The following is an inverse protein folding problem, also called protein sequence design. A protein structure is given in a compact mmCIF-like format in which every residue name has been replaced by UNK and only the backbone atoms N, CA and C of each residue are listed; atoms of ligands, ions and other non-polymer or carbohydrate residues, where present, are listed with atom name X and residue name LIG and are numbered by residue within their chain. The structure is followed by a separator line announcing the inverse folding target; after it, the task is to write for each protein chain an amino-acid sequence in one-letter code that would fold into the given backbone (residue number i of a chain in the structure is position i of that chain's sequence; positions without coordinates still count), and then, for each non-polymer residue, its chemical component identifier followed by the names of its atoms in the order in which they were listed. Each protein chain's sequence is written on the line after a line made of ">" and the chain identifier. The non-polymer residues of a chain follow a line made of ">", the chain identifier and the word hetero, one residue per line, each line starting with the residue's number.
data_IF_124943787120
#
_entry.id   IF_124943787120
#
_cell.length_a   1.000
_cell.length_b   1.000
_cell.length_c   1.000
_cell.angle_alpha   90.00
_cell.angle_beta   90.00
_cell.angle_gamma   90.00
#
_symmetry.space_group_name_H-M   'P 1'
#
loop_
_entity.id
_entity.type
_entity.pdbx_description
1 polymer ?
#
# COMPACT_ATOMS: atom_id res chain seq x y z
N UNK A 1 0.44 3.00 -1.82
CA UNK A 1 0.89 3.50 -3.21
C UNK A 1 2.06 2.65 -3.61
N UNK A 2 2.32 2.92 -4.95
CA UNK A 2 2.80 1.93 -5.90
C UNK A 2 2.26 1.01 -6.10
N UNK A 3 2.28 -0.18 -6.89
CA UNK A 3 1.36 -1.46 -7.15
C UNK A 3 2.39 -2.27 -7.88
N UNK A 4 3.85 -2.35 -7.02
CA UNK A 4 4.76 -3.34 -7.51
C UNK A 4 4.74 -4.41 -6.98
N UNK A 5 5.93 -5.27 -6.73
CA UNK A 5 6.27 -6.64 -6.00
C UNK A 5 5.41 -6.44 -5.22
N UNK A 6 6.16 -5.36 -4.29
CA UNK A 6 5.49 -5.25 -2.58
C UNK A 6 4.09 -5.08 -2.84
N UNK A 7 4.00 -4.06 -2.96
CA UNK A 7 2.17 -3.71 -3.21
C UNK A 7 1.25 -4.96 -3.93
N UNK A 8 1.30 -5.47 -4.71
CA UNK A 8 0.46 -6.47 -4.87
C UNK A 8 0.76 -7.94 -3.93
N UNK A 9 1.94 -8.21 -3.53
CA UNK A 9 2.13 -9.16 -2.11
C UNK A 9 1.31 -8.53 -0.76
N UNK A 10 1.67 -7.42 -0.62
CA UNK A 10 0.66 -7.06 0.14
C UNK A 10 -1.11 -6.84 -0.06
N UNK A 11 -1.25 -6.60 -0.99
CA UNK A 11 -2.90 -6.74 -1.59
C UNK A 11 -3.33 -8.24 -1.62
N UNK A 12 -2.14 -9.08 -2.02
CA UNK A 12 -2.68 -10.26 -2.02
C UNK A 12 -2.64 -11.60 -0.45
N UNK A 13 -2.15 -10.36 0.44
CA UNK A 13 -2.20 -11.13 1.42
C UNK A 13 -3.44 -10.81 2.63
N UNK A 14 -3.46 -9.10 2.18
CA UNK A 14 -4.26 -8.27 3.23
C UNK A 14 -5.78 -8.79 2.91
N UNK A 15 -6.30 -9.22 2.03
CA UNK A 15 -7.78 -9.80 1.34
C UNK A 15 -8.08 -11.11 1.93
N UNK A 16 -7.05 -12.05 2.34
CA UNK A 16 -7.56 -12.70 3.04
C UNK A 16 -7.83 -13.08 4.48
N UNK A 17 -7.62 -11.89 4.90
CA UNK A 17 -7.18 -11.29 6.49
C UNK A 17 -8.41 -10.41 6.66
N UNK A 18 -9.86 -10.86 7.72
CA UNK A 18 -10.92 -10.29 7.48
C UNK A 18 -10.92 -9.13 8.81
N UNK A 19 -9.44 -8.66 9.16
CA UNK A 19 -9.05 -7.32 10.02
C UNK A 19 -8.29 -6.43 9.40
N UNK A 20 -8.42 -6.28 7.92
CA UNK A 20 -7.30 -5.38 6.86
C UNK A 20 -8.39 -5.48 5.79
N UNK A 21 -9.06 -4.16 5.28
CA UNK A 21 -9.39 -3.93 3.92
C UNK A 21 -8.63 -2.81 2.97
N UNK A 22 -8.58 -3.57 1.91
CA UNK A 22 -8.20 -2.76 0.90
C UNK A 22 -9.35 -1.92 0.20
N UNK A 23 -9.00 -0.87 0.48
CA UNK A 23 -10.03 0.42 -0.25
C UNK A 23 -9.39 1.05 -1.15
N UNK A 24 -7.94 1.18 -1.42
CA UNK A 24 -7.68 2.11 -2.86
C UNK A 24 -6.53 2.05 -2.90
N UNK A 25 -5.69 1.99 -4.72
CA UNK A 25 -4.30 1.58 -4.64
C UNK A 25 -4.21 3.37 -5.58
N UNK A 26 -2.53 3.41 -5.61
CA UNK A 26 -2.62 4.56 -6.16
C UNK A 26 -1.04 4.12 -7.01
N UNK A 27 -1.30 3.92 -8.24
CA UNK A 27 0.07 3.79 -9.49
C UNK A 27 0.35 4.69 -10.62
N UNK A 28 1.12 5.91 -10.97
CA UNK A 28 0.66 6.68 -12.13
C UNK A 28 1.28 6.15 -12.98
N UNK A 29 1.81 5.27 -13.39
CA UNK A 29 2.23 3.81 -14.35
C UNK A 29 2.07 3.01 -14.65
N UNK A 30 0.51 2.59 -13.93
CA UNK A 30 -0.21 1.32 -14.55
C UNK A 30 -1.86 1.70 -14.28
N UNK A 31 -2.31 1.88 -15.61
CA UNK A 31 -3.74 1.47 -15.78
C UNK A 31 -4.64 0.36 -14.86
N UNK A 32 -5.88 0.43 -14.67
CA UNK A 32 -6.49 -0.63 -14.03
C UNK A 32 -6.52 -2.06 -14.72
N UNK A 33 -6.61 -1.99 -15.87
CA UNK A 33 -6.87 -3.37 -16.31
C UNK A 33 -5.36 -4.10 -16.69
N UNK A 34 -4.21 -3.32 -16.81
CA UNK A 34 -2.81 -3.66 -16.86
C UNK A 34 -2.43 -3.89 -14.84
N UNK A 35 -3.09 -3.44 -14.22
CA UNK A 35 -2.98 -3.77 -12.55
C UNK A 35 -3.67 -4.87 -12.44
N UNK A 36 -4.88 -5.45 -13.08
CA UNK A 36 -5.90 -6.68 -12.94
C UNK A 36 -4.90 -7.67 -13.31
N UNK A 37 -4.46 -7.91 -14.65
CA UNK A 37 -3.59 -8.67 -15.07
C UNK A 37 -2.54 -8.90 -14.15
N UNK A 38 -1.23 -7.93 -13.74
CA UNK A 38 -0.45 -8.12 -12.74
C UNK A 38 -0.68 -8.76 -11.60
N UNK A 39 -1.87 -8.35 -11.14
CA UNK A 39 -2.63 -8.70 -10.00
C UNK A 39 -2.89 -10.38 -10.31
N UNK A 40 -3.52 -10.64 -10.88
CA UNK A 40 -4.14 -12.18 -11.34
C UNK A 40 -3.02 -13.46 -11.63
N UNK A 41 -2.19 -12.46 -12.48
CA UNK A 41 -0.67 -13.19 -12.72
C UNK A 41 0.35 -13.43 -11.84
N UNK A 42 1.28 -14.04 -11.19
CA UNK A 42 2.49 -13.70 -10.89
C UNK A 42 3.68 -14.50 -10.92
N UNK A 43 4.91 -14.34 -11.50
CA UNK A 43 5.70 -15.70 -11.90
C UNK A 43 6.19 -16.39 -10.54
N UNK A 44 6.16 -16.11 -9.57
CA UNK A 44 6.57 -16.47 -8.11
C UNK A 44 5.70 -17.25 -7.51
N UNK A 45 4.50 -16.43 -7.22
CA UNK A 45 3.54 -16.86 -6.48
C UNK A 45 2.29 -17.09 -7.03
N UNK A 46 2.11 -17.48 -8.20
CA UNK A 46 1.61 -17.78 -9.09
C UNK A 46 0.01 -17.45 -9.28
N UNK A 47 -0.79 -17.79 -9.68
CA UNK A 47 -2.03 -17.32 -10.18
C UNK A 47 -2.97 -16.50 -8.65
N UNK A 48 -3.36 -15.79 -8.99
CA UNK A 48 -4.61 -14.65 -7.57
C UNK A 48 -5.49 -16.45 -7.71
N UNK A 49 -5.91 -16.19 -6.56
CA UNK A 49 -7.28 -17.14 -6.34
C UNK A 49 -8.26 -16.42 -5.49
N UNK A 50 -9.21 -15.80 -6.95
CA UNK A 50 -10.07 -14.86 -6.52
C UNK A 50 -10.58 -14.34 -7.46
N UNK A 51 -11.81 -13.32 -7.64
CA UNK A 51 -12.21 -13.11 -8.96
C UNK A 51 -11.92 -11.49 -8.92
N UNK A 52 -11.30 -11.54 -10.13
CA UNK A 52 -10.98 -9.62 -10.36
C UNK A 52 -11.12 -9.12 -11.43
N UNK A 53 -12.23 -8.21 -11.11
CA UNK A 53 -12.81 -7.07 -12.53
C UNK A 53 -12.34 -5.88 -12.79
N UNK A 54 -12.45 -5.64 -13.51
CA UNK A 54 -12.20 -3.99 -14.16
C UNK A 54 -13.33 -3.17 -13.74
N UNK A 55 -13.21 -2.54 -12.92
CA UNK A 55 -15.01 -1.52 -13.13
C UNK A 55 -14.62 -0.09 -13.80
N UNK A 56 -14.79 0.33 -14.59
CA UNK A 56 -14.62 1.65 -15.02
C UNK A 56 -13.01 1.92 -14.77
N UNK A 57 -12.81 2.85 -13.71
CA UNK A 57 -11.44 3.20 -13.91
C UNK A 57 -10.93 2.34 -12.28
N UNK A 58 -11.67 1.68 -11.80
CA UNK A 58 -11.15 0.64 -10.72
C UNK A 58 -11.10 -0.92 -10.72
N UNK A 59 -10.93 -1.22 -9.44
CA UNK A 59 -11.00 -2.53 -9.47
C UNK A 59 -11.94 -3.41 -8.50
N UNK A 60 -12.82 -4.46 -9.17
CA UNK A 60 -13.46 -4.81 -7.64
C UNK A 60 -12.71 -6.16 -7.73
N UNK A 61 -12.74 -7.07 -6.52
CA UNK A 61 -11.71 -7.61 -6.30
C UNK A 61 -12.76 -8.58 -4.91
N UNK A 62 -13.18 -9.61 -5.38
CA UNK A 62 -14.09 -10.93 -4.75
C UNK A 62 -15.12 -9.73 -4.35
N UNK A 63 -16.01 -9.11 -5.15
CA UNK A 63 -16.87 -8.14 -4.87
C UNK A 63 -16.85 -7.10 -4.27
N UNK A 64 -15.43 -6.95 -3.86
CA UNK A 64 -15.33 -5.44 -2.89
C UNK A 64 -14.44 -4.26 -3.86
N UNK A 65 -15.17 -3.25 -4.25
CA UNK A 65 -14.83 -2.01 -5.05
C UNK A 65 -13.55 -1.96 -4.66
N UNK A 66 -12.47 -1.48 -5.05
CA UNK A 66 -11.19 -0.55 -4.95
C UNK A 66 -11.16 0.74 -5.55
N UNK A 67 -10.84 1.43 -5.29
CA UNK A 67 -10.37 2.56 -6.06
C UNK A 67 -8.82 2.80 -6.18
N UNK A 68 -8.83 3.54 -7.33
CA UNK A 68 -7.27 3.40 -8.59
C UNK A 68 -7.17 4.30 -8.70
N UNK A 69 -6.30 5.00 -8.07
CA UNK A 69 -5.44 6.66 -8.34
C UNK A 69 -4.07 6.31 -9.10
N UNK A 70 -3.48 7.22 -10.26
CA UNK A 70 -2.78 7.74 -11.11
C UNK A 70 -2.19 8.68 -10.95
N UNK A 71 -2.10 8.95 -9.67
CA UNK A 71 -1.76 10.57 -9.13
C UNK A 71 0.25 10.51 -8.72
N UNK A 72 0.99 10.87 -9.10
CA UNK A 72 2.45 10.85 -9.31
C UNK A 72 2.60 11.74 -7.87
N UNK A 73 2.17 12.47 -7.49
CA UNK A 73 2.70 13.56 -6.37
C UNK A 73 1.32 12.88 -5.05
N UNK A 74 1.73 12.20 -4.04
CA UNK A 74 1.42 11.29 -2.61
C UNK A 74 0.42 11.98 -2.08
N UNK A 75 0.79 13.58 -2.22
CA UNK A 75 0.00 15.19 -1.68
C UNK A 75 -1.48 15.15 -2.43
N UNK A 76 -1.56 15.11 -3.51
CA UNK A 76 -2.73 14.99 -4.47
C UNK A 76 -3.52 13.96 -4.02
N UNK A 77 -3.19 12.33 -3.88
CA UNK A 77 -4.30 11.12 -3.83
C UNK A 77 -5.16 11.68 -2.65
N UNK A 78 -6.26 11.60 -3.14
CA UNK A 78 -7.39 11.73 -2.15
C UNK A 78 -7.90 10.60 -1.21
N UNK A 79 -6.72 10.05 -0.54
CA UNK A 79 -7.01 9.09 1.05
C UNK A 79 -8.20 8.90 1.45
N UNK A 80 -8.89 10.49 1.63
CA UNK A 80 -10.07 10.68 2.30
C UNK A 80 -11.30 10.02 1.72
N UNK A 81 -11.58 10.05 0.62
CA UNK A 81 -12.84 9.32 -0.11
C UNK A 81 -12.76 8.18 -0.27
N UNK A 82 -12.22 7.35 0.13
CA UNK A 82 -11.83 6.04 0.35
C UNK A 82 -12.17 5.24 1.88
N UNK A 83 -12.02 6.37 3.05
CA UNK A 83 -11.36 6.09 4.38
C UNK A 83 -10.19 5.48 4.72
N UNK A 84 -9.48 5.52 3.33
CA UNK A 84 -8.16 4.73 3.77
C UNK A 84 -7.28 5.67 5.37
N UNK A 85 -7.20 5.01 5.90
CA UNK A 85 -6.51 4.98 7.73
C UNK A 85 -5.02 5.08 7.02
N UNK A 86 -4.62 3.54 7.07
CA UNK A 86 -3.17 3.49 7.00
C UNK A 86 -2.47 3.37 5.96
N UNK A 87 -1.55 4.09 4.99
CA UNK A 87 -1.00 3.90 3.78
C UNK A 87 0.14 2.67 3.36
N UNK A 88 0.10 2.05 2.44
CA UNK A 88 1.38 1.10 3.02
C UNK A 88 2.41 2.07 1.46
N UNK A 89 3.81 2.77 1.78
CA UNK A 89 4.18 3.15 0.98
C UNK A 89 4.85 2.39 0.24
N UNK A 90 5.10 2.12 -1.11
CA UNK A 90 6.16 0.88 -1.20
C UNK A 90 6.67 0.91 -3.36
N UNK A 91 6.55 2.46 -3.06
CA UNK A 91 7.15 3.10 -4.77
C UNK A 91 8.52 3.11 -4.45
N UNK A 92 8.99 3.11 -3.17
CA UNK A 92 10.76 3.43 -3.10
C UNK A 92 11.28 4.45 -3.18
N UNK A 93 10.09 5.66 -3.62
CA UNK A 93 10.82 6.94 -4.07
C UNK A 93 10.62 7.78 -2.41
N UNK A 94 9.21 7.63 -1.61
CA UNK A 94 9.02 8.51 -0.54
C UNK A 94 9.60 7.85 0.75
N UNK A 95 10.56 7.56 0.62
CA UNK A 95 11.22 6.51 1.94
C UNK A 95 11.47 7.32 2.97
N UNK A 96 11.71 9.14 3.31
CA UNK A 96 12.02 9.79 4.38
C UNK A 96 10.42 9.93 4.76
N UNK A 97 10.47 10.56 6.37
CA UNK A 97 9.74 10.66 6.96
C UNK A 97 8.62 12.05 6.39
N UNK A 98 9.90 13.00 5.86
CA UNK A 98 8.77 14.06 5.31
C UNK A 98 8.35 13.72 3.93
N UNK A 99 8.75 13.25 2.99
CA UNK A 99 8.54 12.62 1.50
C UNK A 99 6.99 11.93 1.46
N UNK A 100 7.07 10.74 2.80
CA UNK A 100 5.98 9.94 3.25
C UNK A 100 4.32 10.88 3.81
N UNK A 101 5.50 11.89 4.90
CA UNK A 101 3.99 12.59 5.39
C UNK A 101 3.33 13.08 4.37
N UNK A 102 3.58 13.32 3.21
CA UNK A 102 2.54 14.14 1.84
C UNK A 102 1.33 13.20 1.76
N UNK A 103 0.97 11.87 2.01
CA UNK A 103 -0.32 11.19 2.15
C UNK A 103 -0.75 11.60 2.93
N UNK A 104 -0.93 12.63 4.15
CA UNK A 104 -1.49 12.67 5.57
C UNK A 104 -2.40 14.28 4.94
N UNK A 105 -1.73 14.36 3.77
CA UNK A 105 -2.46 15.88 3.07
C UNK A 105 -3.88 15.10 2.22
N UNK A 106 -3.20 14.04 1.97
CA UNK A 106 -4.44 13.21 1.40
C UNK A 106 -5.65 12.63 1.84
N UNK A 107 -5.52 12.79 3.23
CA UNK A 107 -6.45 12.77 4.75
C UNK A 107 -6.07 11.11 5.18
N UNK A 108 -4.93 10.59 4.61
CA UNK A 108 -4.54 9.06 5.20
C UNK A 108 -3.68 9.42 7.10
N UNK A 109 -3.88 8.46 7.60
CA UNK A 109 -3.46 9.12 9.30
C UNK A 109 -2.21 8.80 9.41
N UNK A 110 -1.65 7.03 9.05
CA UNK A 110 -0.47 6.43 9.10
C UNK A 110 -0.10 6.00 7.91
N UNK A 111 1.06 6.07 7.76
CA UNK A 111 2.61 5.77 6.40
C UNK A 111 2.98 4.46 7.07
N UNK A 112 3.20 3.77 6.31
CA UNK A 112 3.83 2.81 6.83
C UNK A 112 4.90 2.36 5.57
N UNK A 113 6.30 2.17 5.43
CA UNK A 113 6.95 2.61 4.39
C UNK A 113 7.66 1.30 4.37
N UNK A 114 7.41 0.85 2.92
CA UNK A 114 7.98 -1.08 2.75
C UNK A 114 9.54 -1.01 2.67
N UNK A 115 10.46 -0.05 3.15
CA UNK A 115 11.83 -0.20 2.83
C UNK A 115 12.62 0.41 4.01
N UNK A 116 13.77 0.42 4.49
CA UNK A 116 14.37 1.06 5.12
C UNK A 116 13.96 2.95 4.76
N UNK A 117 14.00 3.49 5.94
CA UNK A 117 14.12 5.03 5.89
C UNK A 117 15.84 5.21 6.68
N UNK A 118 15.24 6.41 5.99
CA UNK A 118 16.84 7.45 7.00
C UNK A 118 17.01 8.09 8.02
N UNK A 119 14.91 8.46 8.41
CA UNK A 119 14.65 9.22 9.49
C UNK A 119 13.71 8.49 10.24
N UNK A 120 12.62 7.73 9.59
CA UNK A 120 11.35 7.09 9.99
C UNK A 120 11.67 6.43 11.74
N UNK A 121 11.59 6.03 12.38
CA UNK A 121 11.72 4.90 13.27
C UNK A 121 11.14 3.49 12.40
N UNK A 122 12.26 2.53 12.96
CA UNK A 122 11.58 1.43 12.10
C UNK A 122 11.26 0.42 13.16
N UNK A 123 10.30 -0.46 12.74
CA UNK A 123 9.58 -1.81 13.25
C UNK A 123 10.00 -3.04 12.79
N UNK A 124 10.66 -3.98 13.34
CA UNK A 124 10.51 -5.23 13.01
C UNK A 124 9.54 -6.25 13.71
N UNK A 125 8.54 -6.98 13.47
CA UNK A 125 7.58 -7.51 14.49
C UNK A 125 8.00 -9.00 14.93
N UNK A 126 7.99 -8.81 16.00
CA UNK A 126 8.65 -10.05 17.17
C UNK A 126 9.48 -9.81 17.11
N UNK A 127 10.09 -8.01 17.30
CA UNK A 127 11.27 -7.97 17.24
C UNK A 127 11.09 -6.66 18.68
N UNK A 128 10.76 -5.33 17.63
CA UNK A 128 10.74 -4.24 18.81
C UNK A 128 9.51 -3.72 18.46
N UNK A 129 8.74 -3.91 17.22
CA UNK A 129 7.05 -3.66 17.44
C UNK A 129 6.24 -2.96 18.83
N UNK A 130 6.36 -4.07 19.47
CA UNK A 130 5.53 -3.42 21.19
C UNK A 130 6.22 -2.15 21.73
N UNK A 131 7.21 -1.89 21.14
CA UNK A 131 7.55 -0.38 21.42
C UNK A 131 7.48 0.83 20.60
N UNK A 132 5.91 0.45 19.53
CA UNK A 132 5.54 1.51 19.08
C UNK A 132 4.55 2.11 19.55
N UNK A 133 4.25 3.46 19.46
CA UNK A 133 3.56 4.33 20.06
C UNK A 133 2.82 5.13 19.02
N UNK A 134 1.40 5.45 19.07
CA UNK A 134 0.11 5.53 18.51
C UNK A 134 0.51 7.29 17.89
N UNK A 135 1.24 8.16 18.24
CA UNK A 135 1.72 9.44 18.29
C UNK A 135 2.75 9.08 16.96
N UNK A 136 3.77 8.19 16.54
CA UNK A 136 3.94 7.91 15.55
C UNK A 136 3.06 8.14 14.39
N UNK A 137 3.05 8.96 13.31
CA UNK A 137 2.33 9.02 12.20
C UNK A 137 3.06 7.74 10.77
N UNK A 138 4.50 8.12 10.86
CA UNK A 138 5.54 7.60 9.72
C UNK A 138 6.28 6.65 10.36
N UNK A 139 5.94 5.47 9.78
CA UNK A 139 7.26 4.10 10.16
C UNK A 139 7.57 3.41 9.01
N UNK A 140 8.57 2.77 9.38
CA UNK A 140 9.59 1.86 7.92
C UNK A 140 9.43 0.39 8.84
N UNK A 141 9.07 -0.43 8.09
CA UNK A 141 8.78 -1.77 8.21
C UNK A 141 10.56 -2.20 8.26
N UNK A 142 11.22 -1.57 7.98
CA UNK A 142 12.76 -1.85 7.78
C UNK A 142 12.62 -2.65 6.30
N UNK A 143 14.11 -3.70 6.23
CA UNK A 143 14.28 -4.24 4.62
C UNK A 143 14.26 -5.97 5.34
N UNK A 144 13.95 -6.41 3.72
CA UNK A 144 13.43 -8.03 3.97
C UNK A 144 14.70 -8.83 4.22
N UNK A 145 16.27 -8.34 4.63
CA UNK A 145 16.95 -8.84 5.36
C UNK A 145 17.26 -8.37 6.65
N UNK A 146 16.45 -7.30 7.16
CA UNK A 146 16.44 -7.00 8.57
C UNK A 146 15.55 -8.08 9.14
N UNK A 147 14.38 -8.15 8.79
CA UNK A 147 12.89 -9.18 9.41
C UNK A 147 13.92 -10.42 9.09
#
# INVERSE_FOLDING_TARGET
>A
NGFGRIGRIVFRNAIEHNDVDIVAVNDPFIEPHYAAYMLKYDSTHGQFKGEIKVDGNNLTVNGKTIRFHMEKDPANIPWSETGAYYVVESTGVFTTTEKAKAHLKGGAKKVVISAPSADAPMFVMGVNHETYKSDIEVLSNASCTTN
#
